data_IF_801374899331
#
_entry.id   IF_801374899331
#
_cell.length_a   1.000
_cell.length_b   1.000
_cell.length_c   1.000
_cell.angle_alpha   90.00
_cell.angle_beta   90.00
_cell.angle_gamma   90.00
#
_symmetry.space_group_name_H-M   'P 1'
#
loop_
_entity.id
_entity.type
_entity.pdbx_description
1 polymer ?
#
# COMPACT_ATOMS: atom_id res chain seq x y z
N UNK A 1 6.86 -32.86 14.28
CA UNK A 1 6.10 -31.83 12.89
C UNK A 1 6.27 -30.83 13.50
N UNK A 2 6.84 -29.68 13.13
CA UNK A 2 6.44 -28.39 13.07
C UNK A 2 5.25 -27.96 12.72
N UNK A 3 4.09 -27.22 13.16
CA UNK A 3 2.88 -27.01 12.60
C UNK A 3 2.83 -26.01 11.33
N UNK A 4 2.09 -26.68 10.26
CA UNK A 4 2.50 -26.03 9.14
C UNK A 4 1.33 -24.78 9.33
N UNK A 5 2.42 -23.77 8.93
CA UNK A 5 1.61 -22.44 9.19
C UNK A 5 0.32 -22.09 7.95
N UNK A 6 -0.98 -21.83 8.44
CA UNK A 6 -1.84 -21.74 8.18
C UNK A 6 -1.95 -20.61 7.23
N UNK A 7 -1.74 -19.85 6.14
CA UNK A 7 -1.34 -18.79 5.56
C UNK A 7 -3.14 -18.33 4.93
N UNK A 8 -4.26 -18.97 4.56
CA UNK A 8 -5.86 -19.30 4.63
C UNK A 8 -6.21 -17.81 6.03
N UNK A 9 -5.90 -18.91 7.34
CA UNK A 9 -6.24 -18.49 8.19
C UNK A 9 -5.50 -16.98 8.37
N UNK A 10 -4.36 -16.40 7.99
CA UNK A 10 -3.84 -15.32 8.34
C UNK A 10 -4.33 -14.39 7.66
N UNK A 11 -4.67 -14.45 6.45
CA UNK A 11 -5.16 -14.04 5.67
C UNK A 11 -6.88 -13.06 6.04
N UNK A 12 -7.15 -14.15 6.14
CA UNK A 12 -8.85 -14.42 6.69
C UNK A 12 -8.59 -13.03 7.96
N UNK A 13 -8.20 -13.35 8.96
CA UNK A 13 -7.80 -12.75 10.18
C UNK A 13 -7.78 -11.86 9.98
N UNK A 14 -6.23 -11.16 9.11
CA UNK A 14 -6.21 -9.54 8.80
C UNK A 14 -7.31 -9.02 8.39
N UNK A 15 -8.14 -9.67 7.13
CA UNK A 15 -9.24 -9.05 6.35
C UNK A 15 -10.28 -8.70 7.37
N UNK A 16 -10.59 -9.84 8.61
CA UNK A 16 -11.89 -9.47 9.53
C UNK A 16 -10.93 -8.25 10.32
N UNK A 17 -10.07 -8.37 10.65
CA UNK A 17 -9.72 -6.81 11.32
C UNK A 17 -10.08 -5.73 10.58
N UNK A 18 -9.12 -5.62 9.65
CA UNK A 18 -9.29 -4.53 8.38
C UNK A 18 -11.26 -4.04 8.78
N UNK A 19 -12.60 -5.27 8.52
CA UNK A 19 -13.49 -4.83 8.17
C UNK A 19 -14.17 -4.16 9.70
N UNK A 20 -13.91 -5.21 10.44
CA UNK A 20 -14.07 -4.59 11.71
C UNK A 20 -13.29 -3.16 12.30
N UNK A 21 -11.80 -2.77 11.45
CA UNK A 21 -11.79 -1.62 11.98
C UNK A 21 -12.13 -0.56 10.96
N UNK A 22 -12.74 -0.51 9.74
CA UNK A 22 -13.86 0.36 8.96
C UNK A 22 -15.23 0.48 9.65
N UNK A 23 -16.01 -0.63 10.25
CA UNK A 23 -17.19 -0.61 11.09
C UNK A 23 -17.04 0.29 11.99
N UNK A 24 -15.82 0.05 13.14
CA UNK A 24 -15.68 0.64 14.33
C UNK A 24 -15.27 2.23 13.61
N UNK A 25 -15.34 3.08 12.57
CA UNK A 25 -14.87 4.23 12.99
C UNK A 25 -15.89 4.96 12.05
N UNK A 26 -17.51 3.85 12.11
CA UNK A 26 -18.29 4.53 11.72
C UNK A 26 -18.85 3.96 10.03
N UNK A 27 -18.21 3.32 9.21
CA UNK A 27 -18.21 2.62 7.87
C UNK A 27 -19.50 2.28 7.76
N UNK A 28 -19.98 1.95 6.59
CA UNK A 28 -21.08 1.64 6.79
C UNK A 28 -21.51 0.46 5.57
N UNK A 29 -22.42 -0.14 5.26
CA UNK A 29 -22.27 -1.43 4.50
C UNK A 29 -21.97 -1.17 2.74
N UNK A 30 -22.02 0.11 2.53
CA UNK A 30 -21.53 0.30 0.97
C UNK A 30 -19.66 0.23 0.63
N UNK A 31 -19.60 0.91 2.20
CA UNK A 31 -17.62 0.88 2.37
C UNK A 31 -17.59 0.01 2.89
N UNK A 32 -17.89 -1.18 3.42
CA UNK A 32 -17.65 -2.50 3.53
C UNK A 32 -17.79 -3.38 1.71
N UNK A 33 -18.59 -3.24 1.39
CA UNK A 33 -18.70 -3.92 0.29
C UNK A 33 -17.44 -2.97 -0.93
N UNK A 34 -17.39 -1.88 -0.71
CA UNK A 34 -16.14 -1.41 -1.47
C UNK A 34 -14.83 -1.91 -1.03
N UNK A 35 -14.33 -2.16 0.14
CA UNK A 35 -13.47 -2.69 0.85
C UNK A 35 -13.14 -3.93 0.23
N UNK A 36 -14.46 -4.93 0.50
CA UNK A 36 -14.63 -6.10 -0.15
C UNK A 36 -14.18 -6.25 -1.51
N UNK A 37 -15.08 -5.43 -2.27
CA UNK A 37 -14.24 -5.69 -3.62
C UNK A 37 -12.87 -5.20 -3.80
N UNK A 38 -12.41 -3.95 -3.23
CA UNK A 38 -10.83 -4.40 -3.62
C UNK A 38 -9.88 -4.99 -3.29
N UNK A 39 -10.41 -5.72 -2.09
CA UNK A 39 -9.54 -7.04 -1.25
C UNK A 39 -9.44 -8.05 -2.36
N UNK A 40 -10.97 -8.43 -2.76
CA UNK A 40 -10.89 -9.25 -4.13
C UNK A 40 -9.88 -9.07 -5.17
N UNK A 41 -9.73 -8.35 -5.98
CA UNK A 41 -9.36 -7.53 -6.93
C UNK A 41 -7.52 -7.86 -6.28
N UNK A 42 -7.52 -6.94 -5.37
CA UNK A 42 -5.79 -6.91 -4.93
C UNK A 42 -5.63 -8.46 -4.69
N UNK A 43 -6.18 -9.55 -4.40
CA UNK A 43 -6.28 -11.00 -3.60
C UNK A 43 -6.03 -11.86 -5.01
N UNK A 44 -6.97 -11.53 -6.24
CA UNK A 44 -6.46 -12.31 -7.57
C UNK A 44 -5.49 -11.42 -8.08
N UNK A 45 -4.75 -10.49 -7.94
CA UNK A 45 -4.25 -9.59 -8.46
C UNK A 45 -2.36 -10.68 -8.40
N UNK A 46 -2.62 -11.22 -7.01
CA UNK A 46 -1.57 -11.45 -6.22
C UNK A 46 -1.23 -12.64 -5.88
N UNK A 47 -2.58 -13.67 -6.37
CA UNK A 47 -2.80 -14.84 -5.85
C UNK A 47 -1.13 -16.36 -5.99
N UNK A 48 -0.62 -15.95 -6.92
CA UNK A 48 0.23 -16.37 -7.23
C UNK A 48 1.36 -15.85 -6.77
N UNK A 49 2.01 -14.92 -6.24
CA UNK A 49 2.96 -14.44 -5.31
C UNK A 49 2.83 -14.61 -4.28
N UNK A 50 4.20 -14.68 -3.25
CA UNK A 50 4.37 -15.01 -2.39
C UNK A 50 5.83 -14.06 -1.64
N UNK A 51 5.60 -13.41 -0.76
CA UNK A 51 6.71 -12.89 0.00
C UNK A 51 7.75 -13.62 0.42
N UNK A 52 9.07 -13.02 0.72
CA UNK A 52 10.17 -14.38 0.47
C UNK A 52 10.43 -14.75 2.21
N UNK A 53 9.28 -14.75 3.15
CA UNK A 53 9.07 -15.30 3.83
C UNK A 53 8.20 -16.58 3.90
N UNK A 54 7.73 -16.86 2.58
CA UNK A 54 6.54 -17.93 2.23
C UNK A 54 4.76 -17.32 2.36
N UNK A 55 4.53 -16.45 2.83
CA UNK A 55 3.37 -15.96 2.82
C UNK A 55 3.31 -15.05 1.73
N UNK A 56 1.32 -15.46 1.43
CA UNK A 56 0.87 -14.64 0.29
C UNK A 56 0.62 -13.41 0.06
N UNK A 57 0.98 -12.91 -0.55
CA UNK A 57 1.67 -11.38 -0.80
C UNK A 57 0.56 -10.21 -0.47
N UNK A 58 -0.38 -10.74 -0.69
CA UNK A 58 -2.00 -10.10 -0.12
C UNK A 58 -1.60 -9.64 1.26
N UNK A 59 -1.13 -10.40 2.34
CA UNK A 59 -0.70 -9.72 3.31
C UNK A 59 -0.15 -8.41 3.91
N UNK A 60 0.57 -8.28 2.52
CA UNK A 60 1.25 -7.00 2.50
C UNK A 60 -0.19 -5.93 2.20
N UNK A 61 -0.66 -5.75 1.45
CA UNK A 61 -1.76 -4.56 1.20
C UNK A 61 -2.57 -4.69 2.11
N UNK A 62 -3.61 -5.97 2.88
CA UNK A 62 -4.00 -5.94 3.93
C UNK A 62 -3.18 -4.92 5.41
N UNK A 63 -1.91 -5.34 5.01
CA UNK A 63 -1.64 -4.46 6.25
C UNK A 63 -1.53 -2.74 6.07
N UNK A 64 -1.17 -2.91 4.87
CA UNK A 64 -0.89 -1.12 4.50
C UNK A 64 -2.57 -0.58 4.86
N UNK A 65 -3.55 -1.24 4.47
CA UNK A 65 -4.72 -1.24 4.59
C UNK A 65 -5.03 -0.33 6.22
N UNK A 66 -4.59 -1.52 6.74
CA UNK A 66 -4.77 -1.75 8.49
C UNK A 66 -4.42 -0.41 9.18
N UNK A 67 -2.76 0.21 8.69
CA UNK A 67 -1.90 1.11 8.90
C UNK A 67 -2.97 2.67 8.70
N UNK A 68 -3.19 2.90 7.27
CA UNK A 68 -4.15 3.78 7.06
C UNK A 68 -5.46 3.49 7.66
N UNK A 69 -6.12 2.33 8.44
CA UNK A 69 -7.50 2.73 8.32
C UNK A 69 -7.29 3.00 10.18
N UNK A 70 -6.16 2.44 10.94
CA UNK A 70 -5.80 2.13 12.29
C UNK A 70 -5.22 3.60 12.60
N UNK A 71 -3.69 3.31 12.19
CA UNK A 71 -2.81 4.82 12.38
C UNK A 71 -2.94 6.19 12.06
N UNK A 72 -3.12 6.36 10.68
CA UNK A 72 -3.81 7.53 10.33
C UNK A 72 -5.03 7.62 10.22
N UNK A 73 -5.71 6.72 10.25
CA UNK A 73 -7.01 6.91 9.65
C UNK A 73 -8.31 7.72 8.75
N UNK A 74 -7.67 7.17 7.50
CA UNK A 74 -8.24 7.85 6.37
C UNK A 74 -9.65 6.53 6.42
N UNK A 75 -10.81 7.76 5.38
CA UNK A 75 -11.67 6.77 5.41
C UNK A 75 -11.43 5.92 3.98
N UNK A 76 -12.90 4.89 3.57
CA UNK A 76 -12.92 3.69 2.83
C UNK A 76 -12.48 3.79 1.07
N UNK A 77 -12.35 4.78 0.50
CA UNK A 77 -11.63 5.15 -0.54
C UNK A 77 -10.21 5.15 -0.34
N UNK A 78 -9.64 5.59 0.78
CA UNK A 78 -7.92 5.60 0.35
C UNK A 78 -7.80 4.02 1.18
N UNK A 79 -8.98 3.55 2.05
CA UNK A 79 -8.24 1.81 2.35
C UNK A 79 -8.15 1.00 0.99
N UNK A 80 -9.17 1.35 -0.04
CA UNK A 80 -9.37 0.74 -1.07
C UNK A 80 -8.50 1.24 -1.96
N UNK A 81 -7.93 2.08 -1.85
CA UNK A 81 -6.23 2.68 -2.37
C UNK A 81 -5.27 1.99 -2.48
N UNK A 82 -5.62 1.75 -0.76
CA UNK A 82 -4.34 1.39 0.08
C UNK A 82 -4.24 -0.53 -0.42
N UNK A 83 -5.05 -0.99 -0.63
CA UNK A 83 -5.39 -2.63 -0.62
C UNK A 83 -5.35 -2.83 -2.59
N UNK A 84 -5.49 -1.80 -3.20
CA UNK A 84 -4.90 -1.62 -4.38
C UNK A 84 -3.38 -1.26 -5.29
N UNK A 85 -2.61 -0.75 -3.93
CA UNK A 85 -1.74 0.53 -4.40
C UNK A 85 -0.52 0.07 -5.96
N UNK A 86 -0.31 -1.20 -5.44
CA UNK A 86 0.88 -2.07 -5.91
C UNK A 86 0.27 -3.28 -7.52
N UNK A 87 -1.30 -3.11 -7.29
CA UNK A 87 -2.14 -3.65 -8.43
C UNK A 87 -1.73 -3.20 -9.97
N UNK A 88 -1.71 -1.88 -10.05
CA UNK A 88 -1.14 -1.66 -11.66
C UNK A 88 0.18 -2.25 -11.69
N UNK A 89 1.26 -2.13 -11.04
CA UNK A 89 2.90 -2.27 -11.33
C UNK A 89 2.63 -4.30 -11.41
N UNK A 90 2.20 -4.98 -10.86
CA UNK A 90 2.02 -6.51 -10.18
C UNK A 90 1.31 -7.33 -11.19
N UNK A 91 -0.02 -6.68 -12.16
CA UNK A 91 -0.62 -7.34 -12.68
C UNK A 91 -1.26 -7.02 -13.99
N UNK A 92 -2.28 -7.27 -14.49
CA UNK A 92 -2.58 -6.92 -15.89
C UNK A 92 -3.49 -5.33 -16.10
N UNK A 93 -3.98 -5.35 -14.96
CA UNK A 93 -5.35 -4.46 -14.74
C UNK A 93 -4.29 -2.87 -14.57
N UNK A 94 -5.44 -2.29 -15.53
CA UNK A 94 -4.93 -0.57 -15.62
C UNK A 94 -5.59 0.26 -15.22
N UNK A 95 -5.35 1.55 -15.00
CA UNK A 95 -6.00 2.76 -14.59
C UNK A 95 -7.53 3.12 -15.06
N UNK A 96 -7.33 2.22 -16.15
CA UNK A 96 -8.74 2.74 -16.76
C UNK A 96 -10.10 1.61 -16.27
N UNK A 97 -9.14 0.27 -16.13
CA UNK A 97 -10.24 -0.88 -15.33
C UNK A 97 -10.12 -0.36 -13.88
N UNK A 98 -9.61 0.53 -13.28
CA UNK A 98 -9.73 0.40 -11.55
C UNK A 98 -10.49 2.09 -11.71
N UNK A 99 -10.63 2.71 -12.77
CA UNK A 99 -11.58 3.91 -12.60
C UNK A 99 -12.60 3.61 -12.97
N UNK A 100 -12.97 2.03 -13.48
CA UNK A 100 -14.62 1.59 -14.19
C UNK A 100 -14.81 1.03 -13.27
N UNK A 101 -14.11 0.48 -12.42
CA UNK A 101 -14.38 -0.96 -11.35
C UNK A 101 -14.62 0.35 -9.85
N UNK A 102 -13.97 1.55 -9.46
CA UNK A 102 -14.07 1.75 -8.29
C UNK A 102 -13.72 3.68 -8.45
N UNK A 103 -14.51 3.82 -9.23
CA UNK A 103 -13.95 5.50 -10.17
C UNK A 103 -12.93 5.98 -9.67
N UNK A 104 -12.98 7.22 -10.29
CA UNK A 104 -12.16 8.38 -10.76
C UNK A 104 -11.44 8.53 -9.65
N UNK A 105 -11.60 8.54 -8.18
CA UNK A 105 -10.89 9.37 -7.08
C UNK A 105 -9.90 8.42 -6.56
N UNK A 106 -10.72 6.96 -6.31
CA UNK A 106 -9.37 5.86 -6.47
C UNK A 106 -8.46 5.06 -7.54
N UNK A 107 -9.16 5.44 -8.39
CA UNK A 107 -8.12 5.44 -10.10
C UNK A 107 -6.61 6.58 -9.92
N UNK A 108 -6.99 7.52 -9.27
CA UNK A 108 -6.16 8.61 -9.40
C UNK A 108 -5.33 8.51 -8.50
N UNK A 109 -5.65 8.26 -6.98
CA UNK A 109 -5.16 7.88 -6.24
C UNK A 109 -3.93 6.45 -6.18
N UNK A 110 -4.52 5.26 -6.76
CA UNK A 110 -3.58 4.29 -7.00
C UNK A 110 -2.69 4.93 -8.71
N UNK A 111 -2.93 6.00 -9.21
CA UNK A 111 -1.91 6.21 -10.39
C UNK A 111 -0.56 6.73 -9.49
N UNK A 112 -1.31 8.14 -8.63
CA UNK A 112 0.03 8.85 -8.35
C UNK A 112 0.95 7.73 -7.06
N UNK A 113 -0.11 6.76 -6.42
CA UNK A 113 1.57 5.88 -5.95
C UNK A 113 2.27 5.24 -6.88
N UNK A 114 1.51 4.47 -8.07
CA UNK A 114 2.81 3.67 -8.66
C UNK A 114 3.75 4.92 -9.76
N UNK A 115 3.22 6.48 -9.90
CA UNK A 115 3.98 7.50 -10.57
C UNK A 115 5.26 7.72 -9.52
N UNK A 116 4.82 7.29 -8.11
CA UNK A 116 5.53 7.90 -6.75
C UNK A 116 7.08 6.42 -7.22
N UNK A 117 6.51 5.64 -7.14
CA UNK A 117 7.03 4.11 -7.10
C UNK A 117 8.10 4.15 -7.74
N UNK A 118 7.41 4.42 -9.58
CA UNK A 118 8.81 4.72 -10.53
C UNK A 118 9.72 5.36 -10.42
N UNK A 119 9.52 6.67 -9.89
CA UNK A 119 10.83 7.24 -9.79
C UNK A 119 11.59 6.88 -8.81
N UNK A 120 10.82 6.24 -7.75
CA UNK A 120 12.13 5.21 -6.78
C UNK A 120 13.20 4.31 -7.39
N UNK A 121 12.37 4.19 -8.43
CA UNK A 121 12.29 2.76 -8.87
C UNK A 121 14.03 3.49 -10.01
N UNK A 122 13.78 4.39 -10.53
CA UNK A 122 14.78 5.00 -11.38
C UNK A 122 15.71 6.08 -11.24
N UNK A 123 15.91 6.05 -9.94
CA UNK A 123 16.50 7.01 -9.36
C UNK A 123 18.09 6.62 -9.42
N UNK A 124 18.72 7.26 -9.89
CA UNK A 124 20.23 8.06 -10.03
C UNK A 124 20.52 8.39 -8.48
N UNK A 125 21.88 8.05 -8.29
CA UNK A 125 22.45 8.71 -6.59
C UNK A 125 22.22 10.35 -6.83
N UNK A 126 22.09 10.95 -7.72
CA UNK A 126 22.42 12.49 -8.28
C UNK A 126 21.40 13.69 -8.11
N UNK A 127 19.92 13.08 -7.68
CA UNK A 127 19.01 14.31 -7.31
C UNK A 127 19.34 14.37 -6.22
N UNK A 128 19.12 15.95 -6.06
CA UNK A 128 18.95 16.49 -4.53
C UNK A 128 17.27 16.43 -4.20
N UNK A 129 17.62 15.49 -2.55
CA UNK A 129 16.25 15.88 -1.88
C UNK A 129 15.55 16.66 -1.98
N UNK A 130 16.04 17.79 -2.25
CA UNK A 130 14.82 19.28 -1.88
C UNK A 130 14.21 18.67 -3.22
N UNK A 131 14.49 18.88 -4.62
CA UNK A 131 13.48 18.79 -5.55
C UNK A 131 13.01 17.34 -5.85
N UNK A 132 13.69 16.42 -5.32
CA UNK A 132 12.62 14.90 -5.19
C UNK A 132 11.40 15.21 -4.41
N UNK A 133 11.48 16.12 -3.02
CA UNK A 133 10.47 16.69 -2.27
C UNK A 133 9.03 17.85 -2.97
N UNK A 134 10.09 18.35 -3.43
CA UNK A 134 8.91 19.58 -4.63
C UNK A 134 8.34 18.65 -5.44
N UNK A 135 8.87 17.16 -6.07
CA UNK A 135 7.83 16.51 -7.13
C UNK A 135 7.47 15.55 -6.70
N UNK A 136 7.57 15.29 -5.60
CA UNK A 136 6.32 14.32 -4.78
C UNK A 136 5.18 15.42 -4.20
N UNK A 137 5.39 16.33 -3.59
CA UNK A 137 4.22 17.33 -3.20
C UNK A 137 3.30 17.89 -4.65
N UNK A 138 4.35 17.69 -5.65
CA UNK A 138 3.51 18.24 -6.92
C UNK A 138 2.80 17.05 -7.66
N UNK A 139 3.10 16.01 -7.70
CA UNK A 139 2.20 14.67 -8.04
C UNK A 139 1.34 14.33 -7.17
N UNK A 140 1.02 14.79 -6.46
CA UNK A 140 -0.56 14.30 -5.50
C UNK A 140 -1.09 15.71 -5.21
N UNK A 141 -2.11 16.57 -5.65
CA UNK A 141 -3.08 17.60 -5.12
C UNK A 141 -3.88 16.86 -4.39
N UNK A 142 -3.74 14.95 -4.65
CA UNK A 142 -4.33 14.87 -3.11
C UNK A 142 -3.64 13.99 -1.95
N UNK A 143 -3.03 14.88 -0.80
CA UNK A 143 -2.72 13.99 0.65
C UNK A 143 -2.63 13.00 0.71
N UNK A 144 -4.05 12.36 0.17
CA UNK A 144 -3.93 10.79 0.66
C UNK A 144 -3.19 9.83 -0.02
N UNK A 145 -2.85 10.25 -0.83
CA UNK A 145 -1.44 9.72 -1.62
C UNK A 145 -0.22 9.59 -1.19
N UNK A 146 -0.04 10.29 -0.24
CA UNK A 146 1.36 10.65 -0.19
C UNK A 146 1.00 9.86 1.75
N UNK A 147 -0.08 10.15 2.19
CA UNK A 147 0.03 9.15 3.56
C UNK A 147 -0.56 7.73 3.03
N UNK A 148 -0.94 7.27 1.93
CA UNK A 148 -1.08 5.55 1.80
C UNK A 148 0.68 5.43 1.32
N UNK A 149 1.15 6.54 0.83
CA UNK A 149 2.77 5.91 0.31
C UNK A 149 3.96 6.04 2.09
N UNK A 150 3.19 6.63 2.82
CA UNK A 150 3.49 6.06 3.71
C UNK A 150 3.37 5.09 4.51
N UNK A 151 2.56 5.27 4.65
CA UNK A 151 1.81 3.68 5.92
C UNK A 151 2.46 2.26 5.03
N UNK A 152 2.49 2.43 3.47
CA UNK A 152 3.36 1.62 2.60
C UNK A 152 4.87 1.14 3.07
N UNK A 153 5.89 2.49 3.29
CA UNK A 153 6.63 2.75 3.66
C UNK A 153 7.10 2.40 4.99
N UNK A 154 6.24 2.39 5.99
CA UNK A 154 6.05 2.32 7.30
C UNK A 154 5.93 0.57 7.53
N UNK A 155 5.40 -0.02 6.83
CA UNK A 155 5.15 -1.68 6.72
C UNK A 155 6.37 -2.21 6.29
N UNK A 156 6.22 -1.67 5.17
CA UNK A 156 8.22 -2.02 4.74
C UNK A 156 9.51 -1.94 5.61
N UNK A 157 9.55 -0.47 6.32
CA UNK A 157 10.41 -0.88 7.73
C UNK A 157 9.92 -1.61 8.98
N UNK A 158 8.74 -2.33 8.64
CA UNK A 158 8.69 -3.18 10.00
C UNK A 158 8.42 -4.51 9.57
N UNK A 159 9.33 -4.83 8.21
CA UNK A 159 9.13 -6.39 7.73
C UNK A 159 10.69 -6.12 7.09
N UNK A 160 11.53 -5.46 7.41
CA UNK A 160 12.91 -4.56 6.77
C UNK A 160 13.23 -5.97 6.93
N UNK A 161 13.93 -6.70 8.26
CA UNK A 161 14.28 -8.08 8.36
C UNK A 161 14.40 -9.24 7.38
N UNK A 162 13.32 -9.33 6.85
CA UNK A 162 12.82 -10.19 5.63
C UNK A 162 13.56 -10.08 4.52
N UNK A 163 13.96 -8.77 4.30
CA UNK A 163 14.89 -8.52 2.29
C UNK A 163 16.20 -8.74 2.60
N UNK A 164 16.75 -8.91 1.61
CA UNK A 164 18.09 -9.20 1.44
C UNK A 164 19.04 -7.64 1.90
N UNK A 165 19.98 -7.41 2.10
CA UNK A 165 20.95 -6.68 3.05
C UNK A 165 21.01 -5.05 1.90
N UNK A 166 21.47 -5.40 0.78
CA UNK A 166 20.86 -4.24 -0.23
C UNK A 166 20.09 -3.51 -0.12
N UNK A 167 18.71 -4.43 -0.56
CA UNK A 167 17.50 -4.14 -0.41
C UNK A 167 17.45 -2.98 0.85
N UNK A 168 18.09 -3.38 2.24
CA UNK A 168 17.34 -3.13 3.57
C UNK A 168 18.08 -1.90 3.45
N UNK A 169 19.42 -1.88 3.20
CA UNK A 169 19.92 -0.57 2.65
C UNK A 169 19.45 0.87 1.93
N UNK A 170 19.17 0.02 0.80
CA UNK A 170 17.99 1.02 -0.22
C UNK A 170 16.84 1.83 0.66
N UNK A 171 16.00 1.08 1.32
CA UNK A 171 14.75 0.97 1.54
C UNK A 171 14.87 2.16 3.14
N UNK A 172 15.70 1.75 3.83
CA UNK A 172 16.64 2.60 5.24
C UNK A 172 16.55 3.79 4.55
N UNK A 173 17.97 3.79 3.90
CA UNK A 173 18.49 5.31 3.20
C UNK A 173 17.31 6.34 2.69
N UNK A 174 16.03 5.47 1.78
CA UNK A 174 15.43 6.36 1.24
C UNK A 174 14.10 6.69 2.83
N UNK A 175 13.82 5.98 3.78
CA UNK A 175 13.37 6.51 4.61
C UNK A 175 14.23 7.51 5.34
N UNK A 176 15.15 7.33 5.99
CA UNK A 176 15.83 8.31 6.47
C UNK A 176 16.02 9.62 5.60
N UNK A 177 16.22 9.73 4.31
CA UNK A 177 16.49 11.14 3.73
C UNK A 177 15.34 11.80 2.87
N UNK A 178 14.07 11.01 2.69
CA UNK A 178 12.83 11.55 1.70
C UNK A 178 11.80 11.68 3.12
N UNK A 179 11.33 10.14 3.60
CA UNK A 179 10.07 9.88 4.03
C UNK A 179 10.15 10.01 5.18
N UNK A 180 11.04 10.30 6.28
CA UNK A 180 10.59 10.73 7.97
C UNK A 180 11.03 12.50 7.45
N UNK A 181 11.77 12.97 7.01
CA UNK A 181 12.06 14.00 6.61
C UNK A 181 10.38 15.51 6.42
N UNK A 182 9.96 13.96 5.79
CA UNK A 182 8.46 14.50 4.89
C UNK A 182 7.51 14.56 5.65
N UNK A 183 7.63 13.44 6.84
CA UNK A 183 6.36 12.88 7.59
C UNK A 183 6.46 14.51 8.65
N UNK A 184 7.52 14.83 9.19
CA UNK A 184 7.25 15.79 10.21
C UNK A 184 6.67 17.09 10.21
N UNK A 185 6.75 17.29 8.96
CA UNK A 185 5.59 19.11 8.46
C UNK A 185 3.74 18.62 8.39
#
# INVERSE_FOLDING_TARGET
MEPSVDFEKIVRNKYRMLVRAVESRGGDKDDVALIRKAYKVAADAHKDVRRKSGEPYITHPLDVALIVTKEIGLGPQSIAAALLHDVVEDSEYSKKDLEHMFGASIAYMVEGLTKIQGIFDHQSSSMQVENFRKLLLSISDDVRVILIKMADRLHNMRTLDGMPYHKQLKIASETLYIFAPLAHR
#
